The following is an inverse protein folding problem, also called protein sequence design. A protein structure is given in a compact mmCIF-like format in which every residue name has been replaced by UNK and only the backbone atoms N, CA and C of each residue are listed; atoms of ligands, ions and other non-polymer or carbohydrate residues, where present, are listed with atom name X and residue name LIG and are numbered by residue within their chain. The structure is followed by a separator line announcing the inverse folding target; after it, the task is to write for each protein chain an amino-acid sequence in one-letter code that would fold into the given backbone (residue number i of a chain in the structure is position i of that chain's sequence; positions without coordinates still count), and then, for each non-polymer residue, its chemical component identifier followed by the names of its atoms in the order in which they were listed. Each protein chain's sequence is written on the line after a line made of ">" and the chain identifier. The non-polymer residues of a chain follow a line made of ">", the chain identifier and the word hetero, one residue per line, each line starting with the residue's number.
data_IF_719098627230
#
_entry.id   IF_719098627230
#
_cell.length_a   1.000
_cell.length_b   1.000
_cell.length_c   1.000
_cell.angle_alpha   90.00
_cell.angle_beta   90.00
_cell.angle_gamma   90.00
#
_symmetry.space_group_name_H-M   'P 1'
#
loop_
_entity.id
_entity.type
_entity.pdbx_description
1 polymer ?
#
# COMPACT_ATOMS: atom_id res chain seq x y z
N UNK A 1 -9.86 -8.82 8.00
CA UNK A 1 -9.25 -9.44 7.00
C UNK A 1 -7.78 -7.73 6.44
N UNK A 2 -6.60 -8.35 6.49
CA UNK A 2 -5.80 -7.21 6.12
C UNK A 2 -5.24 -6.68 4.74
N UNK A 3 -5.05 -6.09 4.27
CA UNK A 3 -4.14 -6.18 2.76
C UNK A 3 -3.02 -4.89 3.43
N UNK A 4 -2.05 -5.02 2.60
CA UNK A 4 -0.68 -4.33 2.67
C UNK A 4 -0.31 -3.45 1.16
N UNK A 5 -0.25 -1.93 1.49
CA UNK A 5 0.09 -1.92 0.26
C UNK A 5 1.32 -0.76 0.17
N UNK A 6 2.06 -1.12 -1.18
CA UNK A 6 3.40 -0.94 -0.78
C UNK A 6 3.09 0.36 -1.96
N UNK A 7 4.34 1.48 -1.78
CA UNK A 7 4.26 2.95 -2.79
C UNK A 7 5.92 2.67 -2.78
N UNK A 8 6.20 2.57 -3.80
CA UNK A 8 7.77 3.62 -3.80
C UNK A 8 7.47 4.21 -5.47
N UNK A 9 8.40 5.47 -5.50
CA UNK A 9 8.52 6.16 -6.14
C UNK A 9 9.62 7.42 -5.47
N UNK A 10 9.06 8.63 -6.94
CA UNK A 10 10.12 9.32 -6.33
C UNK A 10 8.93 10.39 -5.33
N UNK A 11 9.38 11.29 -3.97
CA UNK A 11 8.89 11.75 -3.68
C UNK A 11 7.97 12.80 -3.61
N UNK A 12 6.74 12.46 -3.66
CA UNK A 12 5.90 13.63 -4.18
C UNK A 12 5.03 14.26 -3.41
N UNK A 13 4.38 15.43 -3.21
CA UNK A 13 3.73 16.23 -2.02
C UNK A 13 2.04 15.23 -2.04
N UNK A 14 1.78 15.12 -0.79
CA UNK A 14 0.50 14.27 -0.90
C UNK A 14 0.06 13.20 -1.19
N UNK A 15 1.34 12.22 -1.20
CA UNK A 15 1.20 10.94 -1.20
C UNK A 15 0.30 10.25 -0.65
N UNK A 16 0.74 10.12 0.92
CA UNK A 16 0.01 10.02 1.79
C UNK A 16 -1.62 10.04 1.77
N UNK A 17 -2.02 11.32 1.73
CA UNK A 17 -3.24 11.51 1.54
C UNK A 17 -4.28 10.94 0.66
N UNK A 18 -3.46 11.54 -0.76
CA UNK A 18 -4.09 10.64 -1.83
C UNK A 18 -4.64 9.05 -1.34
N UNK A 19 -3.49 8.40 -1.32
CA UNK A 19 -3.99 7.00 -0.96
C UNK A 19 -4.28 6.87 0.04
N UNK A 20 -4.59 7.45 1.21
CA UNK A 20 -5.81 7.55 1.94
C UNK A 20 -7.21 7.88 1.77
N UNK A 21 -7.05 8.79 0.91
CA UNK A 21 -8.34 9.18 0.28
C UNK A 21 -9.15 8.00 -0.19
N UNK A 22 -8.58 7.43 -1.13
CA UNK A 22 -8.84 6.23 -2.04
C UNK A 22 -9.47 5.24 -0.96
N UNK A 23 -8.59 5.18 0.31
CA UNK A 23 -9.21 4.23 1.38
C UNK A 23 -10.18 4.32 2.00
N UNK A 24 -9.99 5.81 2.08
CA UNK A 24 -11.14 5.94 3.04
C UNK A 24 -12.57 5.95 1.98
N UNK A 25 -12.68 5.90 0.70
CA UNK A 25 -13.63 6.01 0.07
C UNK A 25 -13.92 4.82 0.03
N UNK A 26 -13.61 4.19 0.03
CA UNK A 26 -13.82 2.13 -0.44
C UNK A 26 -13.94 2.10 0.97
N UNK A 27 -14.16 2.60 2.49
CA UNK A 27 -14.37 2.06 3.40
C UNK A 27 -13.36 1.52 4.51
N UNK A 28 -12.17 1.37 3.61
CA UNK A 28 -10.89 0.61 4.67
C UNK A 28 -10.30 1.61 5.40
N UNK A 29 -10.00 0.87 6.89
CA UNK A 29 -9.28 1.54 7.57
C UNK A 29 -8.02 1.17 7.88
N UNK A 30 -7.40 2.25 7.74
CA UNK A 30 -5.72 2.61 8.15
C UNK A 30 -5.09 1.82 9.60
N UNK A 31 -4.05 1.05 9.52
CA UNK A 31 -3.99 0.55 10.35
C UNK A 31 -3.06 1.24 11.14
N UNK A 32 -1.76 0.84 9.98
CA UNK A 32 -0.73 1.29 10.09
C UNK A 32 0.24 1.79 8.91
N UNK A 33 1.15 2.70 9.18
CA UNK A 33 1.68 3.68 8.24
C UNK A 33 3.07 3.38 8.37
N UNK A 34 4.16 3.08 7.51
CA UNK A 34 5.52 3.53 7.66
C UNK A 34 6.15 4.06 6.29
N UNK A 35 7.07 4.81 6.25
CA UNK A 35 7.27 5.53 5.15
C UNK A 35 8.65 5.89 5.60
N UNK A 36 9.69 6.33 4.59
CA UNK A 36 11.07 6.47 4.30
C UNK A 36 11.20 7.70 2.88
N UNK A 37 11.91 8.24 3.24
CA UNK A 37 12.76 8.84 1.93
C UNK A 37 14.24 8.88 1.85
N UNK A 38 14.25 8.51 0.86
CA UNK A 38 15.85 8.30 1.09
C UNK A 38 16.46 8.90 -0.32
N UNK A 39 17.19 9.44 -0.02
CA UNK A 39 17.63 10.85 -1.44
C UNK A 39 16.29 11.49 -2.00
N UNK A 40 15.64 11.20 -2.90
CA UNK A 40 15.22 11.47 -3.72
C UNK A 40 13.61 10.18 -3.88
N UNK A 41 14.09 8.74 -3.21
CA UNK A 41 13.10 8.14 -3.33
C UNK A 41 12.43 8.07 -2.03
N UNK A 42 10.98 7.69 -2.41
CA UNK A 42 9.92 8.00 -1.68
C UNK A 42 9.64 6.15 -1.56
N UNK A 43 8.84 5.80 0.28
CA UNK A 43 9.02 4.27 0.24
C UNK A 43 8.26 4.18 1.53
N UNK A 44 6.67 3.78 0.93
CA UNK A 44 5.77 3.66 1.96
C UNK A 44 4.84 2.17 1.97
N UNK A 45 4.63 1.62 3.32
CA UNK A 45 4.15 0.60 3.68
C UNK A 45 3.13 0.76 4.21
N UNK A 46 1.80 0.80 4.27
CA UNK A 46 0.67 0.96 4.41
C UNK A 46 0.00 -0.73 5.09
N UNK A 47 -0.39 -0.74 6.12
CA UNK A 47 -1.97 -1.79 6.71
C UNK A 47 -2.99 -1.18 6.47
N UNK A 48 -4.00 -1.88 5.78
CA UNK A 48 -5.51 -1.64 6.02
C UNK A 48 -6.27 -2.72 6.76
N UNK A 49 -7.10 -2.15 6.98
CA UNK A 49 -8.52 -3.46 7.47
C UNK A 49 -9.24 -3.09 6.26
N UNK A 50 -9.16 -4.22 5.95
CA UNK A 50 -10.45 -4.03 4.60
C UNK A 50 -11.55 -5.72 4.65
N UNK A 51 -11.79 -5.92 5.87
CA UNK A 51 -13.24 -7.03 5.95
C UNK A 51 -14.71 -6.08 5.64
N UNK A 52 -14.88 -5.05 5.70
CA UNK A 52 -16.03 -4.19 5.80
C UNK A 52 -16.04 -3.08 4.25
N UNK A 53 -14.65 -3.35 3.27
CA UNK A 53 -15.19 -2.17 2.17
C UNK A 53 -16.06 -2.63 1.73
N UNK A 54 -16.58 -1.20 0.78
CA UNK A 54 -17.84 -1.23 0.07
C UNK A 54 -17.69 -1.63 -1.39
N UNK A 55 -16.48 -2.20 -1.86
CA UNK A 55 -16.67 -2.37 -3.04
C UNK A 55 -15.22 -3.82 -3.31
N UNK A 56 -15.27 -4.35 -3.91
CA UNK A 56 -14.70 -5.84 -3.96
C UNK A 56 -13.05 -5.24 -4.32
N UNK A 57 -12.67 -6.18 -3.45
CA UNK A 57 -11.21 -5.66 -3.32
C UNK A 57 -10.33 -5.42 -4.60
N UNK A 58 -10.65 -6.02 -5.83
CA UNK A 58 -10.04 -6.18 -7.32
C UNK A 58 -9.88 -5.20 -7.14
N UNK A 59 -11.53 -4.18 -7.31
CA UNK A 59 -11.51 -2.55 -7.47
C UNK A 59 -10.89 -1.54 -7.13
N UNK A 60 -10.74 -1.77 -5.44
CA UNK A 60 -9.61 -1.19 -4.27
C UNK A 60 -7.72 -1.23 -4.77
N UNK A 61 -7.70 -2.33 -5.30
CA UNK A 61 -6.35 -2.64 -5.82
C UNK A 61 -6.34 -1.96 -7.32
N UNK A 62 -7.27 -1.64 -8.32
CA UNK A 62 -7.17 -1.34 -9.44
C UNK A 62 -7.04 0.76 -9.41
N UNK A 63 -7.83 0.89 -8.57
CA UNK A 63 -7.90 2.15 -7.98
C UNK A 63 -6.77 2.80 -7.38
N UNK A 64 -6.43 1.65 -6.57
CA UNK A 64 -4.99 2.67 -5.84
C UNK A 64 -3.54 2.18 -6.93
N UNK A 65 -3.59 1.19 -7.78
CA UNK A 65 -2.39 0.79 -9.01
C UNK A 65 -2.61 2.10 -9.63
N UNK A 66 -3.98 2.21 -10.12
CA UNK A 66 -4.16 3.66 -11.36
C UNK A 66 -3.85 5.04 -10.70
N UNK A 67 -4.24 5.17 -9.50
CA UNK A 67 -3.30 6.06 -8.50
C UNK A 67 -2.05 6.33 -8.87
N UNK A 68 -1.46 5.42 -9.15
CA UNK A 68 0.42 5.61 -8.56
C UNK A 68 0.81 5.31 -10.23
N UNK A 69 -0.07 5.09 -10.79
CA UNK A 69 0.04 5.54 -12.54
C UNK A 69 0.23 6.68 -12.82
N UNK A 70 -0.62 7.43 -12.24
CA UNK A 70 -1.10 9.02 -12.24
C UNK A 70 0.03 9.45 -11.93
N UNK A 71 0.59 9.16 -10.47
CA UNK A 71 1.56 9.83 -9.91
C UNK A 71 3.28 9.22 -10.08
N UNK A 72 3.24 8.72 -11.01
CA UNK A 72 4.41 7.83 -11.47
C UNK A 72 5.11 7.16 -10.53
N UNK A 73 4.19 6.50 -9.71
CA UNK A 73 4.86 5.63 -8.37
C UNK A 73 4.49 4.29 -8.86
N UNK A 74 5.04 3.01 -7.84
CA UNK A 74 4.71 2.03 -8.22
C UNK A 74 4.38 1.54 -7.05
N UNK A 75 2.72 0.93 -7.35
CA UNK A 75 1.75 1.03 -6.10
C UNK A 75 1.59 -0.91 -6.15
N UNK A 76 1.53 -1.58 -5.31
CA UNK A 76 1.45 -2.62 -4.65
C UNK A 76 0.05 -2.57 -3.84
N UNK A 77 -0.49 -3.80 -4.09
CA UNK A 77 -1.53 -4.48 -3.12
C UNK A 77 -1.74 -5.64 -2.67
N UNK A 78 -1.30 -6.28 -1.90
CA UNK A 78 -1.68 -7.35 -1.71
C UNK A 78 -2.44 -8.02 -0.55
N UNK A 79 -2.41 -9.24 0.14
CA UNK A 79 -2.89 -9.66 0.93
C UNK A 79 -2.00 -9.92 2.35
N UNK A 80 -2.54 -9.70 3.37
CA UNK A 80 -1.01 -9.78 4.49
C UNK A 80 -0.57 -10.55 4.31
N UNK A 81 -1.26 -12.34 4.18
CA UNK A 81 -0.94 -13.52 4.47
C UNK A 81 0.67 -13.67 2.76
N UNK A 82 0.46 -12.70 2.04
CA UNK A 82 1.26 -12.82 0.95
C UNK A 82 2.52 -12.01 1.60
N UNK A 83 1.91 -11.08 2.00
CA UNK A 83 3.30 -9.82 2.32
C UNK A 83 3.98 -10.78 3.61
N UNK A 84 3.76 -11.10 4.97
CA UNK A 84 4.50 -12.01 5.64
C UNK A 84 5.03 -13.09 5.12
N UNK A 85 4.75 -14.08 4.24
CA UNK A 85 5.32 -14.94 3.44
C UNK A 85 6.67 -14.12 2.76
N UNK A 86 6.85 -13.35 1.98
CA UNK A 86 7.27 -12.12 1.39
C UNK A 86 8.36 -11.90 2.53
N UNK A 87 8.14 -11.72 3.49
CA UNK A 87 8.96 -10.55 4.30
C UNK A 87 9.63 -11.65 4.95
N UNK A 88 9.42 -12.81 5.36
CA UNK A 88 9.85 -14.48 6.09
C UNK A 88 11.47 -14.68 5.57
N UNK A 89 10.76 -14.50 4.09
CA UNK A 89 11.70 -15.23 2.85
C UNK A 89 12.69 -14.13 2.42
N UNK A 90 12.59 -12.79 2.68
CA UNK A 90 13.49 -12.00 2.41
C UNK A 90 14.14 -11.48 4.07
N UNK A 91 13.74 -11.38 4.88
CA UNK A 91 14.38 -10.86 6.32
C UNK A 91 14.45 -11.98 7.09
N UNK A 92 14.31 -13.34 7.18
CA UNK A 92 14.45 -14.40 8.67
C UNK A 92 14.86 -15.65 7.28
N UNK A 93 15.28 -15.22 6.06
CA UNK A 93 15.64 -16.40 5.63
C UNK A 93 17.34 -16.76 5.45
N UNK A 94 17.49 -18.56 5.96
CA UNK A 94 18.35 -18.74 6.71
C UNK A 94 19.71 -18.70 5.33
N UNK A 95 20.83 -18.61 5.50
CA UNK A 95 21.81 -18.44 4.62
C UNK A 95 22.40 -19.77 3.74
#
# INVERSE_FOLDING_TARGET
>A
MHAVITVLGKDNVGILAKVSNVCADAGANIIEVTQSVLQEMFAMIMFVEIGDIKIPYSELSDKLVALGDNLGLKVHVMHEDIFNTMYHVWYLKPE
#
